data_IF_665728731038
#
_entry.id   IF_665728731038
#
_cell.length_a   1.000
_cell.length_b   1.000
_cell.length_c   1.000
_cell.angle_alpha   90.00
_cell.angle_beta   90.00
_cell.angle_gamma   90.00
#
_symmetry.space_group_name_H-M   'P 1'
#
loop_
_entity.id
_entity.type
_entity.pdbx_description
1 polymer ?
#
# COMPACT_ATOMS: atom_id res chain seq x y z
N UNK A 1 25.93 11.60 21.44
CA UNK A 1 25.11 11.36 19.91
C UNK A 1 24.58 10.54 19.70
N UNK A 2 23.31 11.35 19.39
CA UNK A 2 21.69 10.34 19.37
C UNK A 2 21.54 9.62 18.42
N UNK A 3 22.11 8.52 17.95
CA UNK A 3 21.46 7.39 16.77
C UNK A 3 20.06 7.13 16.55
N UNK A 4 19.48 8.43 16.45
CA UNK A 4 18.25 7.68 16.16
C UNK A 4 17.99 6.75 15.03
N UNK A 5 16.86 5.77 15.63
CA UNK A 5 16.77 4.28 14.61
C UNK A 5 15.97 5.10 13.30
N UNK A 6 16.60 4.77 11.92
CA UNK A 6 16.09 5.03 10.96
C UNK A 6 15.02 4.26 10.70
N UNK A 7 14.08 4.53 10.72
CA UNK A 7 12.27 4.36 10.56
C UNK A 7 12.25 3.30 9.15
N UNK A 8 12.12 1.92 9.72
CA UNK A 8 12.04 0.41 8.55
C UNK A 8 11.21 1.18 7.29
N UNK A 9 11.91 1.25 6.64
CA UNK A 9 11.26 1.38 5.15
C UNK A 9 10.66 0.21 4.72
N UNK A 10 9.28 0.70 3.95
CA UNK A 10 8.36 -0.94 3.14
C UNK A 10 9.98 -1.39 1.84
N UNK A 11 10.26 -2.51 1.70
CA UNK A 11 11.15 -2.66 0.77
C UNK A 11 10.55 -3.69 -0.33
N UNK A 12 11.29 -4.09 -1.38
CA UNK A 12 10.88 -4.89 -2.24
C UNK A 12 11.28 -6.85 -1.62
N UNK A 13 10.42 -7.54 -1.45
CA UNK A 13 8.81 -8.00 -2.08
C UNK A 13 7.91 -7.42 -1.37
N UNK A 14 8.16 -6.84 -0.30
CA UNK A 14 6.81 -6.63 0.31
C UNK A 14 6.21 -5.26 -0.06
N UNK A 15 6.65 -4.60 -1.15
CA UNK A 15 6.16 -3.42 -1.79
C UNK A 15 4.68 -4.13 -2.98
N UNK A 16 5.86 -4.89 -3.52
CA UNK A 16 4.82 -5.34 -4.69
C UNK A 16 4.05 -6.59 -4.46
N UNK A 17 4.17 -7.23 -2.90
CA UNK A 17 2.59 -7.70 -2.06
C UNK A 17 1.93 -7.11 -1.72
N UNK A 18 2.24 -5.92 -0.61
CA UNK A 18 1.15 -4.82 -0.68
C UNK A 18 0.15 -4.21 -2.25
N UNK A 19 0.99 -3.39 -2.87
CA UNK A 19 0.13 -3.27 -4.34
C UNK A 19 -0.56 -4.50 -4.62
N UNK A 20 -0.05 -5.63 -5.19
CA UNK A 20 -1.16 -6.93 -5.55
C UNK A 20 -2.21 -7.21 -4.80
N UNK A 21 -2.12 -7.01 -3.18
CA UNK A 21 -3.15 -7.78 -2.51
C UNK A 21 -4.05 -6.12 -2.49
N UNK A 22 -3.87 -5.26 -2.51
CA UNK A 22 -4.92 -3.86 -2.58
C UNK A 22 -5.57 -4.36 -3.81
N UNK A 23 -4.69 -4.23 -5.13
CA UNK A 23 -5.73 -3.95 -6.17
C UNK A 23 -6.87 -5.91 -6.36
N UNK A 24 -5.76 -6.87 -5.85
CA UNK A 24 -6.87 -7.57 -6.19
C UNK A 24 -7.79 -8.00 -4.88
N UNK A 25 -7.89 -7.06 -3.75
CA UNK A 25 -8.72 -6.63 -2.69
C UNK A 25 -10.18 -5.82 -3.46
N UNK A 26 -9.79 -4.84 -4.47
CA UNK A 26 -10.64 -4.50 -5.35
C UNK A 26 -11.19 -4.37 -6.66
N UNK A 27 -10.48 -6.12 -6.67
CA UNK A 27 -11.13 -7.05 -8.01
C UNK A 27 -11.07 -5.89 -9.57
N UNK A 28 -9.51 -5.19 -9.18
CA UNK A 28 -8.94 -4.34 -10.49
C UNK A 28 -7.78 -5.37 -11.37
N UNK A 29 -8.20 -4.87 -12.63
CA UNK A 29 -6.60 -4.83 -13.28
C UNK A 29 -5.36 -4.16 -13.11
N UNK A 30 -4.28 -4.38 -13.59
CA UNK A 30 -3.19 -3.43 -13.12
C UNK A 30 -3.48 -1.90 -13.79
N UNK A 31 -4.12 -1.99 -14.76
CA UNK A 31 -4.56 -0.55 -15.89
C UNK A 31 -5.81 -0.05 -14.33
N UNK A 32 -6.88 0.07 -14.23
CA UNK A 32 -7.81 -0.02 -13.43
C UNK A 32 -7.30 0.65 -12.22
N UNK A 33 -6.27 -0.26 -11.53
CA UNK A 33 -5.94 0.47 -9.92
C UNK A 33 -4.23 1.79 -10.75
N UNK A 34 -3.87 1.66 -11.57
CA UNK A 34 -3.59 2.78 -11.87
C UNK A 34 -4.16 3.95 -12.08
N UNK A 35 -5.75 3.87 -13.16
CA UNK A 35 -6.50 4.93 -12.80
C UNK A 35 -6.96 5.17 -11.33
N UNK A 36 -7.19 4.28 -10.96
CA UNK A 36 -7.75 4.94 -9.29
C UNK A 36 -6.34 5.50 -8.47
N UNK A 37 -5.14 5.48 -8.64
CA UNK A 37 -4.20 6.56 -7.43
C UNK A 37 -3.64 7.23 -8.84
N UNK A 38 -4.38 7.55 -10.17
CA UNK A 38 -3.72 8.91 -10.69
C UNK A 38 -2.34 8.40 -11.31
N UNK A 39 -2.28 7.01 -11.36
CA UNK A 39 -0.85 6.59 -11.93
C UNK A 39 -0.75 5.79 -13.82
N UNK A 40 0.31 5.73 -13.95
CA UNK A 40 0.40 5.10 -15.41
C UNK A 40 0.41 3.66 -14.90
N UNK A 41 -0.18 2.64 -15.71
CA UNK A 41 0.11 1.03 -16.10
C UNK A 41 1.31 0.90 -15.77
N UNK A 42 2.58 1.34 -16.59
CA UNK A 42 4.24 1.20 -16.13
C UNK A 42 4.29 1.31 -14.87
N UNK A 43 3.91 2.70 -13.99
CA UNK A 43 4.41 2.50 -12.78
C UNK A 43 3.98 1.32 -11.84
N UNK A 44 2.32 1.17 -11.73
CA UNK A 44 2.19 -0.57 -10.98
C UNK A 44 3.15 -1.64 -11.73
N UNK A 45 2.64 -1.69 -12.77
CA UNK A 45 3.46 -3.02 -13.36
C UNK A 45 5.27 -2.86 -12.88
N UNK A 46 6.19 -2.04 -12.76
CA UNK A 46 7.25 -2.00 -12.16
C UNK A 46 7.30 -2.35 -10.79
N UNK A 47 6.01 -1.74 -9.92
CA UNK A 47 6.38 -1.86 -8.32
C UNK A 47 6.20 -3.43 -8.37
N UNK A 48 4.94 -3.64 -8.89
CA UNK A 48 4.32 -5.32 -8.85
C UNK A 48 6.03 -6.23 -8.97
N UNK A 49 6.53 -6.16 -10.25
CA UNK A 49 7.22 -6.54 -10.58
C UNK A 49 8.73 -6.29 -9.67
N UNK A 50 8.80 -5.78 -8.53
CA UNK A 50 10.08 -5.65 -8.17
C UNK A 50 11.08 -4.44 -8.84
N UNK A 51 10.82 -3.89 -9.92
CA UNK A 51 11.50 -3.18 -10.83
C UNK A 51 11.97 -1.86 -9.97
N UNK A 52 10.64 -1.20 -9.21
CA UNK A 52 10.69 0.29 -9.01
C UNK A 52 10.06 -0.11 -7.46
N UNK A 53 10.51 1.13 -6.56
CA UNK A 53 9.70 1.66 -5.33
C UNK A 53 9.35 2.58 -5.46
N UNK A 54 7.91 2.79 -5.10
CA UNK A 54 7.34 4.01 -4.28
C UNK A 54 7.68 4.90 -3.48
N UNK A 55 7.47 6.04 -4.02
CA UNK A 55 7.92 7.73 -3.34
C UNK A 55 7.39 7.15 -2.22
N UNK A 56 7.66 7.89 -1.21
CA UNK A 56 6.70 8.29 0.42
C UNK A 56 5.26 8.80 0.13
N UNK A 57 5.24 9.56 -1.19
CA UNK A 57 4.10 10.44 -1.48
C UNK A 57 3.39 9.25 -2.04
N UNK A 58 3.80 8.57 -2.99
CA UNK A 58 2.54 7.63 -3.90
C UNK A 58 2.37 6.19 -2.24
N UNK A 59 3.73 5.87 -1.06
CA UNK A 59 3.12 5.29 0.18
C UNK A 59 2.15 5.68 0.75
N UNK A 60 2.11 7.19 1.12
CA UNK A 60 1.35 8.04 1.88
C UNK A 60 -0.19 7.66 0.66
N UNK A 61 -0.45 8.41 -0.56
CA UNK A 61 -1.78 7.56 -1.12
C UNK A 61 -1.83 6.35 -1.08
N UNK A 62 -1.18 5.29 -0.87
CA UNK A 62 -1.51 3.73 -1.14
C UNK A 62 -2.21 3.72 0.35
N UNK A 63 -1.86 4.40 1.68
CA UNK A 63 -2.12 4.42 2.63
C UNK A 63 -3.29 4.74 3.09
N UNK A 64 -3.64 6.25 2.70
CA UNK A 64 -5.39 6.82 2.50
C UNK A 64 -5.67 6.11 1.93
N UNK A 65 -5.76 5.23 0.95
CA UNK A 65 -6.63 4.56 -0.21
C UNK A 65 -7.55 3.38 0.58
N UNK A 66 -6.17 2.99 1.33
CA UNK A 66 -6.62 1.65 2.63
C UNK A 66 -7.71 2.09 3.55
N UNK A 67 -7.29 3.34 4.38
CA UNK A 67 -8.17 3.57 5.46
C UNK A 67 -9.32 4.51 4.62
N UNK A 68 -9.69 4.85 3.41
CA UNK A 68 -10.86 4.95 2.81
C UNK A 68 -11.38 4.15 2.67
N UNK A 69 -10.99 2.78 2.33
CA UNK A 69 -11.65 1.41 1.62
C UNK A 69 -12.07 0.99 3.18
N UNK A 70 -11.64 0.54 4.23
CA UNK A 70 -11.81 0.71 5.60
C UNK A 70 -13.18 1.51 5.99
N UNK A 71 -13.65 1.94 5.52
CA UNK A 71 -14.82 2.59 5.77
C UNK A 71 -15.94 2.07 4.60
N UNK A 72 -15.82 1.67 3.39
CA UNK A 72 -16.30 1.22 2.46
C UNK A 72 -17.72 0.60 3.25
N UNK A 73 -18.73 0.48 2.51
CA UNK A 73 -20.22 -0.59 2.89
C UNK A 73 -20.05 -1.79 3.02
N UNK A 74 -18.97 -2.39 2.01
CA UNK A 74 -19.13 -3.51 1.57
C UNK A 74 -17.75 -4.14 2.70
N UNK A 75 -18.59 -5.50 4.10
CA UNK A 75 -17.96 -5.36 4.36
C UNK A 75 -16.65 -6.53 4.22
N UNK A 76 -16.59 -7.19 2.91
CA UNK A 76 -15.37 -7.72 2.41
C UNK A 76 -14.51 -7.26 2.41
N UNK A 77 -14.60 -5.75 1.83
CA UNK A 77 -13.62 -5.12 1.07
C UNK A 77 -12.87 -3.72 2.82
N UNK A 78 -14.04 -3.86 3.09
CA UNK A 78 -13.44 -3.20 4.74
C UNK A 78 -12.53 -4.42 5.54
N UNK A 79 -13.13 -5.15 5.69
CA UNK A 79 -12.08 -6.28 7.04
C UNK A 79 -10.59 -6.64 5.99
N UNK A 80 -10.52 -7.05 4.13
CA UNK A 80 -9.31 -6.95 3.42
C UNK A 80 -8.38 -5.53 3.84
N UNK A 81 -9.55 -4.26 3.31
CA UNK A 81 -8.54 -3.23 3.35
C UNK A 81 -7.69 -2.90 5.01
N UNK A 82 -8.31 -3.24 5.63
CA UNK A 82 -8.01 -3.27 7.27
C UNK A 82 -6.84 -4.12 7.54
N UNK A 83 -7.30 -5.33 7.01
CA UNK A 83 -5.79 -6.17 7.02
C UNK A 83 -4.30 -5.98 6.65
N UNK A 84 -4.82 -5.22 5.08
CA UNK A 84 -3.73 -5.00 4.45
C UNK A 84 -2.92 -3.73 4.84
N UNK A 85 -3.80 -3.06 5.52
CA UNK A 85 -3.01 -1.62 6.28
C UNK A 85 -2.55 -1.95 7.40
N UNK A 86 -3.13 -2.96 8.81
CA UNK A 86 -2.03 -3.07 9.51
C UNK A 86 -1.32 -4.07 9.17
N UNK A 87 -0.80 -4.91 8.16
CA UNK A 87 0.56 -5.69 8.13
C UNK A 87 1.49 -4.69 7.43
N UNK A 88 1.35 -3.62 6.51
CA UNK A 88 2.63 -2.55 5.54
C UNK A 88 2.30 -1.84 6.35
N UNK A 89 1.58 -0.79 7.09
CA UNK A 89 1.42 0.48 7.69
C UNK A 89 1.64 0.55 9.28
N UNK A 90 1.71 -0.79 10.07
CA UNK A 90 1.77 -0.61 11.43
C UNK A 90 2.10 0.73 11.97
N UNK A 91 0.76 0.81 12.64
CA UNK A 91 0.98 2.12 13.47
C UNK A 91 2.35 2.12 14.48
N UNK A 92 2.98 3.41 14.14
CA UNK A 92 4.65 3.37 15.05
C UNK A 92 4.37 3.69 16.46
N UNK A 93 3.02 4.28 17.03
CA UNK A 93 2.68 4.17 18.44
C UNK A 93 2.91 2.89 19.46
N UNK A 94 3.21 1.95 19.08
CA UNK A 94 2.99 0.88 19.44
C UNK A 94 4.40 0.20 20.64
N UNK A 95 5.56 0.97 20.42
CA UNK A 95 6.69 1.09 20.94
C UNK A 95 7.34 2.18 21.65
N UNK A 96 6.27 2.84 22.48
CA UNK A 96 7.08 4.44 22.92
C UNK A 96 6.49 4.32 24.60
#
# INVERSE_FOLDING_TARGET
>A
MLLTPKPRRLQQPAIAQLVRELRHAMQLSQEKFADELGMTFATINRWENGRATPSPLALKQIDMLLNQLSQSPNATLRERSQAIRGKYFPDRKANA
#
